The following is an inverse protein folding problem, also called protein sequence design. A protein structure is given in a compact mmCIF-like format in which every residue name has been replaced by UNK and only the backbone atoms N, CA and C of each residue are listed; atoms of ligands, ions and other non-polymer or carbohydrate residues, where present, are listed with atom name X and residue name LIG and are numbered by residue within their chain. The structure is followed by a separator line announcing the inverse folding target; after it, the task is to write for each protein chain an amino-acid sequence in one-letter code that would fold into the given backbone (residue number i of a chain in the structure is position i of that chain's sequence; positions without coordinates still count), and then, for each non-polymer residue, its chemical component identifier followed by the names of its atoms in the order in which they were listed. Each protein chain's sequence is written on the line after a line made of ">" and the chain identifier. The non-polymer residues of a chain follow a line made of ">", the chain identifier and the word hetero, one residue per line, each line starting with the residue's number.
data_IF_754359520039
#
_entry.id   IF_754359520039
#
_cell.length_a   1.000
_cell.length_b   1.000
_cell.length_c   1.000
_cell.angle_alpha   90.00
_cell.angle_beta   90.00
_cell.angle_gamma   90.00
#
_symmetry.space_group_name_H-M   'P 1'
#
loop_
_entity.id
_entity.type
_entity.pdbx_description
1 polymer ?
#
# COMPACT_ATOMS: atom_id res chain seq x y z
N UNK A 1 -1.09 17.00 21.44
CA UNK A 1 -0.45 15.85 22.40
C UNK A 1 -0.79 14.32 21.47
N UNK A 2 0.32 13.62 21.40
CA UNK A 2 0.31 12.45 20.90
C UNK A 2 -0.49 11.04 21.64
N UNK A 3 -1.39 10.63 20.79
CA UNK A 3 -2.68 9.75 21.48
C UNK A 3 -1.58 8.33 22.28
N UNK A 4 -1.97 8.90 23.80
CA UNK A 4 -1.30 7.15 24.52
C UNK A 4 -2.01 6.04 24.59
N UNK A 5 -3.11 5.92 24.21
CA UNK A 5 -4.36 4.81 24.38
C UNK A 5 -4.62 4.89 22.45
N UNK A 6 -4.49 3.24 22.48
CA UNK A 6 -5.04 2.55 20.71
C UNK A 6 -6.38 3.21 20.31
N UNK A 7 -6.87 3.26 20.80
CA UNK A 7 -8.56 4.32 20.44
C UNK A 7 -8.53 5.25 19.73
N UNK A 8 -7.59 6.27 21.17
CA UNK A 8 -7.08 7.45 20.35
C UNK A 8 -6.27 7.73 19.12
N UNK A 9 -5.66 6.86 19.15
CA UNK A 9 -4.33 6.49 17.77
C UNK A 9 -4.98 6.59 16.57
N UNK A 10 -6.44 5.09 16.58
CA UNK A 10 -6.77 5.06 15.46
C UNK A 10 -8.18 6.11 15.22
N UNK A 11 -8.20 6.99 15.82
CA UNK A 11 -9.06 8.34 15.41
C UNK A 11 -8.16 9.38 15.58
N UNK A 12 -6.85 9.78 15.76
CA UNK A 12 -6.22 10.37 15.22
C UNK A 12 -5.54 10.46 13.72
N UNK A 13 -5.37 8.68 13.47
CA UNK A 13 -5.31 8.28 11.80
C UNK A 13 -6.36 8.63 10.83
N UNK A 14 -7.66 7.90 11.55
CA UNK A 14 -8.65 8.83 10.99
C UNK A 14 -8.99 10.04 10.59
N UNK A 15 -8.52 11.06 11.35
CA UNK A 15 -8.83 12.23 11.40
C UNK A 15 -8.17 12.55 10.24
N UNK A 16 -6.34 12.00 10.31
CA UNK A 16 -5.34 12.94 9.02
C UNK A 16 -5.40 12.14 7.80
N UNK A 17 -6.25 10.85 7.95
CA UNK A 17 -6.43 10.05 6.23
C UNK A 17 -7.64 10.71 5.68
N UNK A 18 -8.75 11.34 6.24
CA UNK A 18 -9.73 11.66 5.86
C UNK A 18 -11.03 11.34 5.33
N UNK A 19 -10.62 9.81 6.19
CA UNK A 19 -11.19 8.64 5.23
C UNK A 19 -13.19 9.24 5.86
N UNK A 20 -13.90 9.00 5.11
CA UNK A 20 -15.29 9.10 5.08
C UNK A 20 -15.88 7.58 5.65
N UNK A 21 -17.30 8.42 5.97
CA UNK A 21 -18.39 7.39 6.38
C UNK A 21 -18.61 6.35 8.05
N UNK A 22 -19.28 6.07 7.80
CA UNK A 22 -19.62 5.16 9.54
C UNK A 22 -19.36 3.69 9.39
N UNK A 23 -18.19 3.22 8.69
CA UNK A 23 -17.87 1.85 8.69
C UNK A 23 -15.46 2.34 8.71
N UNK A 24 -15.61 3.37 9.43
CA UNK A 24 -14.19 4.05 9.39
C UNK A 24 -13.29 3.17 9.61
N UNK A 25 -13.71 2.62 10.76
CA UNK A 25 -12.77 1.20 11.77
C UNK A 25 -12.58 0.23 11.17
N UNK A 26 -12.97 -0.19 10.12
CA UNK A 26 -12.67 -1.14 8.96
C UNK A 26 -11.77 -1.01 8.15
N UNK A 27 -11.34 0.34 7.97
CA UNK A 27 -10.21 1.27 7.15
C UNK A 27 -9.17 1.57 7.81
N UNK A 28 -8.84 1.10 9.31
CA UNK A 28 -7.87 1.27 10.15
C UNK A 28 -7.37 0.01 10.92
N UNK A 29 -6.22 -0.47 10.32
CA UNK A 29 -5.76 -1.54 10.95
C UNK A 29 -4.85 -1.24 12.25
N UNK A 30 -4.97 -2.38 13.12
CA UNK A 30 -4.45 -2.14 14.27
C UNK A 30 -3.62 -3.52 14.72
N UNK A 31 -2.49 -3.74 15.42
CA UNK A 31 -2.31 -4.29 16.37
C UNK A 31 -1.93 -4.62 17.64
N UNK A 32 -2.04 -4.56 18.64
CA UNK A 32 -1.41 -4.30 20.00
C UNK A 32 -0.59 -5.69 20.69
N UNK A 33 0.53 -5.47 21.34
CA UNK A 33 1.33 -6.10 22.24
C UNK A 33 0.43 -7.36 22.67
N UNK A 34 0.62 -8.85 22.21
CA UNK A 34 0.09 -10.00 22.56
C UNK A 34 -1.11 -10.65 21.58
N UNK A 35 -1.22 -9.37 21.04
CA UNK A 35 -2.46 -10.03 19.64
C UNK A 35 -1.12 -10.93 18.80
N UNK A 36 -2.04 -12.00 18.26
CA UNK A 36 -1.22 -12.68 16.86
C UNK A 36 -1.08 -11.72 15.86
N UNK A 37 -0.03 -12.41 15.19
CA UNK A 37 0.57 -11.08 13.97
C UNK A 37 -0.55 -11.06 12.68
N UNK A 38 -1.04 -10.24 12.50
CA UNK A 38 -1.76 -9.82 11.29
C UNK A 38 -1.24 -10.79 9.67
N UNK A 39 -1.89 -11.67 9.41
CA UNK A 39 -1.77 -12.06 8.08
C UNK A 39 -0.55 -11.59 6.88
N UNK A 40 -1.13 -10.35 6.73
CA UNK A 40 -0.68 -9.60 5.77
C UNK A 40 0.73 -8.79 5.91
N UNK A 41 1.29 -8.96 7.21
CA UNK A 41 2.49 -8.44 7.94
C UNK A 41 2.94 -9.93 9.22
N UNK A 42 3.21 -10.77 8.85
CA UNK A 42 3.85 -11.62 9.93
C UNK A 42 4.62 -11.18 10.63
N UNK A 43 5.68 -10.65 10.45
CA UNK A 43 6.94 -9.81 10.98
C UNK A 43 6.27 -8.93 11.66
N UNK A 44 5.49 -7.99 11.76
CA UNK A 44 4.72 -6.64 12.59
C UNK A 44 5.23 -7.05 13.88
N UNK A 45 5.13 -8.04 14.94
CA UNK A 45 5.01 -8.33 16.35
C UNK A 45 6.84 -8.11 16.64
N UNK A 46 7.20 -8.94 15.83
CA UNK A 46 8.98 -8.76 15.88
C UNK A 46 9.58 -7.14 15.61
N UNK A 47 9.15 -6.59 14.92
CA UNK A 47 9.04 -5.10 14.27
C UNK A 47 8.90 -4.38 15.65
N UNK A 48 7.87 -4.35 16.12
CA UNK A 48 7.21 -3.88 17.19
C UNK A 48 7.90 -3.61 18.07
N UNK A 49 8.19 -5.02 18.78
CA UNK A 49 9.21 -5.11 20.15
C UNK A 49 10.43 -4.94 19.63
N UNK A 50 11.12 -4.77 18.55
CA UNK A 50 12.27 -3.84 18.62
C UNK A 50 12.31 -2.77 18.48
N UNK A 51 11.33 -1.97 18.44
CA UNK A 51 11.34 -0.63 18.43
C UNK A 51 10.72 -0.44 19.78
N UNK A 52 10.13 -1.35 20.87
CA UNK A 52 9.66 -0.85 21.64
C UNK A 52 8.53 -0.38 22.15
N UNK A 53 7.42 -0.60 20.42
CA UNK A 53 6.54 -0.20 20.90
C UNK A 53 5.14 -1.41 21.25
N UNK A 54 4.63 -0.85 22.33
CA UNK A 54 3.27 -1.52 22.15
C UNK A 54 1.80 -1.88 21.39
N UNK A 55 1.87 -0.85 20.95
CA UNK A 55 0.73 -1.20 19.67
C UNK A 55 1.11 0.04 18.03
N UNK A 56 0.51 -0.22 16.90
CA UNK A 56 0.86 -0.22 15.58
C UNK A 56 -0.97 0.15 15.38
N UNK A 57 -0.93 1.54 14.54
CA UNK A 57 -1.98 1.66 13.98
C UNK A 57 -1.48 1.80 11.91
N UNK A 58 -2.13 1.68 11.57
CA UNK A 58 -1.88 2.13 10.10
C UNK A 58 -3.39 1.60 9.01
N UNK A 59 -3.18 2.47 7.60
CA UNK A 59 -4.05 2.77 6.99
C UNK A 59 -4.50 1.40 6.28
N UNK A 60 -6.02 0.55 6.50
CA UNK A 60 -6.01 -0.96 5.73
C UNK A 60 -6.87 -0.08 4.58
N UNK A 61 -6.75 0.38 3.77
CA UNK A 61 -7.06 0.36 2.72
C UNK A 61 -7.48 -0.81 1.78
N UNK A 62 -8.33 -1.29 1.61
CA UNK A 62 -8.77 -2.42 0.81
C UNK A 62 -8.30 -1.80 -0.61
N UNK A 63 -7.89 -2.99 -2.23
CA UNK A 63 -7.48 -2.68 -3.38
C UNK A 63 -8.89 -2.20 -3.81
N UNK A 64 -8.16 -1.15 -4.81
CA UNK A 64 -9.50 -0.95 -5.92
C UNK A 64 -9.26 -0.95 -7.25
N UNK A 65 -9.98 -1.61 -8.05
CA UNK A 65 -9.98 -1.90 -9.44
C UNK A 65 -10.45 -1.08 -10.76
N UNK A 66 -10.45 -0.44 -11.07
CA UNK A 66 -11.17 0.00 -11.89
C UNK A 66 -12.91 0.70 -11.28
N UNK A 67 -12.22 1.56 -10.29
CA UNK A 67 -13.60 2.16 -9.50
C UNK A 67 -14.63 0.92 -8.93
N UNK A 68 -13.53 -0.54 -8.62
CA UNK A 68 -14.46 -1.26 -7.86
C UNK A 68 -13.42 -2.16 -6.43
N UNK A 69 -14.55 -2.11 -5.34
CA UNK A 69 -13.55 -3.05 -4.59
C UNK A 69 -13.23 -4.25 -4.37
N UNK A 70 -12.27 -4.54 -5.92
CA UNK A 70 -11.91 -5.65 -5.90
C UNK A 70 -10.34 -6.15 -5.88
N UNK A 71 -9.81 -7.20 -5.33
CA UNK A 71 -8.13 -7.45 -5.85
C UNK A 71 -8.25 -8.21 -7.39
N UNK A 72 -7.49 -7.24 -8.38
CA UNK A 72 -7.11 -7.76 -9.49
C UNK A 72 -6.45 -8.77 -9.78
N UNK A 73 -6.71 -9.45 -10.74
CA UNK A 73 -5.32 -10.27 -11.13
C UNK A 73 -4.50 -9.55 -12.01
N UNK A 74 -2.87 -10.25 -11.74
CA UNK A 74 -1.94 -9.88 -12.72
C UNK A 74 -2.27 -9.34 -14.10
N UNK A 75 -3.07 -10.08 -15.11
CA UNK A 75 -2.99 -10.58 -16.02
C UNK A 75 -4.26 -9.36 -16.40
N UNK A 76 -5.28 -8.83 -15.30
CA UNK A 76 -6.24 -7.71 -15.94
C UNK A 76 -5.34 -6.61 -15.30
N UNK A 77 -4.24 -6.70 -14.74
CA UNK A 77 -3.82 -5.01 -14.52
C UNK A 77 -2.92 -4.88 -15.84
N UNK A 78 -2.07 -6.22 -16.18
CA UNK A 78 -1.45 -5.90 -17.56
C UNK A 78 -2.33 -5.26 -18.69
N UNK A 79 -3.68 -5.79 -18.80
CA UNK A 79 -4.49 -5.50 -20.12
C UNK A 79 -4.91 -4.44 -19.67
N UNK A 80 -4.94 -3.96 -18.27
CA UNK A 80 -6.05 -2.05 -17.94
C UNK A 80 -4.63 -1.16 -18.67
N UNK A 81 -3.15 -1.42 -18.32
CA UNK A 81 -1.98 -0.79 -17.72
C UNK A 81 -1.95 -0.43 -20.10
N UNK A 82 -1.89 -1.82 -20.78
CA UNK A 82 -2.16 -1.55 -22.52
C UNK A 82 -2.95 -0.52 -22.95
N UNK A 83 -4.27 -0.70 -22.30
CA UNK A 83 -5.32 0.44 -22.87
C UNK A 83 -4.61 2.04 -22.27
N UNK A 84 -3.96 2.18 -21.33
CA UNK A 84 -3.52 3.92 -21.41
C UNK A 84 -2.84 3.96 -22.36
N UNK A 85 -2.96 5.66 -22.41
CA UNK A 85 -2.18 6.27 -23.83
C UNK A 85 -2.25 7.65 -23.26
N UNK A 86 -1.22 8.31 -24.01
CA UNK A 86 -0.73 9.34 -23.38
C UNK A 86 0.08 9.56 -22.21
N UNK A 87 -0.60 11.04 -21.64
CA UNK A 87 0.36 11.10 -19.98
C UNK A 87 -0.38 10.14 -19.26
N UNK A 88 -1.52 9.60 -19.47
CA UNK A 88 -1.72 8.83 -17.95
C UNK A 88 -0.91 7.11 -17.78
N UNK A 89 -0.47 6.68 -18.95
CA UNK A 89 0.43 5.91 -19.47
C UNK A 89 1.55 6.29 -18.86
N UNK A 90 2.43 7.85 -19.61
CA UNK A 90 4.05 8.25 -18.81
C UNK A 90 3.81 8.01 -17.45
N UNK A 91 2.67 8.57 -16.83
CA UNK A 91 3.00 7.95 -15.34
C UNK A 91 2.71 7.14 -14.76
N UNK A 92 1.65 6.41 -14.93
CA UNK A 92 1.69 4.59 -15.10
C UNK A 92 3.09 3.98 -15.02
N UNK A 93 3.59 4.00 -16.28
CA UNK A 93 5.11 3.49 -16.75
C UNK A 93 5.90 4.24 -15.65
N UNK A 94 5.67 5.71 -15.79
CA UNK A 94 7.37 6.05 -14.40
C UNK A 94 6.42 5.36 -13.13
N UNK A 95 5.50 5.44 -12.44
CA UNK A 95 5.52 5.53 -11.13
C UNK A 95 5.76 3.53 -11.07
N UNK A 96 5.48 2.66 -12.15
CA UNK A 96 6.01 1.40 -11.55
C UNK A 96 7.35 0.90 -12.34
N UNK A 97 8.23 1.85 -12.78
CA UNK A 97 9.49 2.10 -12.92
C UNK A 97 10.22 2.61 -11.86
N UNK A 98 9.78 3.08 -11.59
CA UNK A 98 10.12 4.09 -10.20
C UNK A 98 9.82 3.07 -8.65
N UNK A 99 9.86 2.36 -8.52
CA UNK A 99 9.62 1.74 -7.67
C UNK A 99 10.20 0.43 -6.91
N UNK A 100 10.78 1.03 -6.19
CA UNK A 100 12.54 -0.07 -5.42
C UNK A 100 12.04 -1.20 -5.74
N UNK A 101 13.32 -1.68 -6.22
CA UNK A 101 13.16 -3.26 -6.08
C UNK A 101 12.79 -4.31 -5.22
N UNK A 102 12.94 -3.98 -3.81
CA UNK A 102 12.46 -4.27 -2.68
C UNK A 102 10.42 -4.70 -2.82
N UNK A 103 10.04 -3.85 -3.93
CA UNK A 103 8.85 -4.52 -3.95
C UNK A 103 8.53 -5.10 -5.34
N UNK A 104 8.88 -6.32 -5.28
CA UNK A 104 8.78 -7.64 -6.05
C UNK A 104 7.50 -8.47 -5.25
N UNK A 105 6.36 -7.80 -6.18
CA UNK A 105 5.27 -8.12 -6.04
C UNK A 105 5.06 -9.50 -7.60
N UNK A 106 3.92 -10.26 -7.31
CA UNK A 106 3.39 -10.72 -8.99
C UNK A 106 2.84 -9.90 -9.95
N UNK A 107 2.29 -9.03 -9.50
CA UNK A 107 1.68 -7.63 -10.62
C UNK A 107 3.16 -7.49 -11.22
N UNK A 108 3.76 -6.75 -10.34
CA UNK A 108 5.24 -6.37 -10.61
C UNK A 108 6.41 -7.15 -11.88
N UNK A 109 6.53 -7.88 -11.26
CA UNK A 109 6.96 -9.08 -12.20
C UNK A 109 6.05 -9.56 -13.71
N UNK A 110 4.79 -9.43 -13.57
CA UNK A 110 4.47 -9.58 -14.69
C UNK A 110 4.27 -8.72 -15.95
N UNK A 111 4.19 -7.13 -15.19
CA UNK A 111 4.24 -6.05 -15.76
C UNK A 111 5.64 -5.66 -16.55
N UNK A 112 7.07 -6.31 -16.33
CA UNK A 112 8.46 -6.47 -16.41
C UNK A 112 7.74 -7.27 -17.52
N UNK A 113 7.50 -8.26 -17.27
CA UNK A 113 7.58 -9.41 -18.88
C UNK A 113 6.80 -8.61 -19.87
N UNK A 114 5.39 -8.18 -19.46
CA UNK A 114 4.61 -8.22 -20.71
C UNK A 114 4.99 -6.83 -21.23
N UNK A 115 5.37 -5.73 -20.53
CA UNK A 115 5.43 -4.60 -21.29
C UNK A 115 7.19 -3.95 -21.47
N UNK A 116 7.58 -4.55 -20.30
CA UNK A 116 8.85 -4.41 -20.36
C UNK A 116 9.09 -3.10 -19.74
N UNK A 117 8.31 -3.04 -18.64
CA UNK A 117 8.54 -1.99 -17.44
C UNK A 117 9.70 -2.03 -16.51
N UNK A 118 10.49 -2.92 -16.70
CA UNK A 118 11.41 -2.70 -15.61
C UNK A 118 12.05 -1.92 -14.42
N UNK A 119 12.78 -1.89 -13.44
CA UNK A 119 12.96 -0.62 -12.20
C UNK A 119 14.09 -0.11 -13.23
N UNK A 120 14.08 1.30 -12.42
CA UNK A 120 14.71 2.15 -12.96
C UNK A 120 15.11 3.10 -11.95
N UNK A 121 16.31 3.94 -11.84
CA UNK A 121 16.75 4.57 -10.29
C UNK A 121 16.02 5.56 -10.84
N UNK A 122 14.91 6.30 -10.18
CA UNK A 122 14.36 7.51 -10.00
C UNK A 122 14.57 8.26 -8.97
N UNK A 123 16.03 9.11 -9.95
CA UNK A 123 16.58 10.34 -8.60
C UNK A 123 17.64 10.88 -9.92
N UNK A 124 18.03 10.73 -10.87
CA UNK A 124 19.06 11.10 -11.21
C UNK A 124 19.41 12.08 -12.49
N UNK A 125 18.05 12.40 -12.64
CA UNK A 125 17.99 14.20 -13.26
C UNK A 125 16.84 14.68 -12.56
N UNK A 126 17.22 15.99 -11.96
CA UNK A 126 16.36 16.79 -11.41
C UNK A 126 16.62 17.66 -12.46
N UNK A 127 14.81 18.46 -12.90
CA UNK A 127 14.77 19.37 -14.05
C UNK A 127 15.27 20.61 -13.23
#
# INVERSE_FOLDING_TARGET
>A
MLPKELQSAKEALYDREGITGNNWTSRIGSWQRGEAAPDPIPALPDWAQAQGLDAVVWTALGPRFNGQAILPTADQVVQYLRTLTGAVRDNAERYVRCAPRQIDTEYRRRIESDLGWSHWECGAIAF
#
